data_IF_010333214793
#
_entry.id   IF_010333214793
#
_cell.length_a   1.000
_cell.length_b   1.000
_cell.length_c   1.000
_cell.angle_alpha   90.00
_cell.angle_beta   90.00
_cell.angle_gamma   90.00
#
_symmetry.space_group_name_H-M   'P 1'
#
loop_
_entity.id
_entity.type
_entity.pdbx_description
1 polymer ?
#
# COMPACT_ATOMS: atom_id res chain seq x y z
N UNK A 1 11.28 15.21 24.51
CA UNK A 1 12.07 13.75 24.35
C UNK A 1 11.02 13.06 23.94
N UNK A 2 11.48 12.17 22.50
CA UNK A 2 9.69 12.06 21.72
C UNK A 2 10.17 10.40 22.03
N UNK A 3 9.40 9.90 22.64
CA UNK A 3 9.17 8.45 22.60
C UNK A 3 10.00 7.46 21.37
N UNK A 4 11.27 6.50 21.50
CA UNK A 4 11.86 6.00 20.89
C UNK A 4 10.68 5.20 20.40
N UNK A 5 10.72 4.90 18.93
CA UNK A 5 9.68 3.31 18.82
C UNK A 5 10.36 2.11 19.25
N UNK A 6 9.46 0.90 19.00
CA UNK A 6 10.11 -0.48 19.14
C UNK A 6 11.22 -0.94 18.35
N UNK A 7 12.46 -1.40 19.29
CA UNK A 7 13.60 -1.96 18.79
C UNK A 7 13.10 -3.17 17.51
N UNK A 8 14.12 -3.31 17.06
CA UNK A 8 14.37 -4.57 16.10
C UNK A 8 13.79 -5.76 16.73
N UNK A 9 14.29 -6.07 18.06
CA UNK A 9 14.27 -7.10 18.85
C UNK A 9 12.62 -7.55 18.86
N UNK A 10 11.94 -6.23 19.60
CA UNK A 10 10.75 -6.07 19.94
C UNK A 10 9.88 -6.77 18.44
N UNK A 11 10.10 -5.52 17.44
CA UNK A 11 9.69 -6.28 16.13
C UNK A 11 9.42 -7.65 15.18
N UNK A 12 10.52 -7.91 15.50
CA UNK A 12 11.37 -9.81 15.34
C UNK A 12 9.88 -10.72 16.29
N UNK A 13 10.32 -10.57 17.92
CA UNK A 13 9.51 -11.63 18.41
C UNK A 13 7.54 -11.12 18.29
N UNK A 14 7.59 -9.93 17.54
CA UNK A 14 5.99 -10.14 16.98
C UNK A 14 5.66 -10.67 15.83
N UNK A 15 6.66 -10.26 14.62
CA UNK A 15 6.46 -10.91 13.28
C UNK A 15 6.51 -12.52 14.00
N UNK A 16 7.51 -12.85 14.52
CA UNK A 16 7.25 -14.69 14.73
C UNK A 16 6.20 -14.83 15.66
N UNK A 17 5.36 -14.40 16.14
CA UNK A 17 4.42 -14.97 17.17
C UNK A 17 3.34 -14.72 16.24
N UNK A 18 3.25 -13.96 14.90
CA UNK A 18 2.61 -13.97 13.41
C UNK A 18 2.50 -15.61 13.04
N UNK A 19 4.21 -16.00 13.29
CA UNK A 19 4.36 -17.37 12.01
C UNK A 19 5.32 -17.24 10.73
N UNK A 20 5.68 -15.79 11.00
CA UNK A 20 6.56 -15.21 10.28
C UNK A 20 8.28 -15.72 10.75
N UNK A 21 8.74 -16.44 9.23
CA UNK A 21 9.83 -17.28 9.61
C UNK A 21 11.01 -16.19 9.43
N UNK A 22 11.76 -16.52 10.45
CA UNK A 22 13.15 -16.01 10.73
C UNK A 22 14.14 -14.64 9.75
N UNK A 23 14.19 -15.84 8.11
CA UNK A 23 15.02 -15.18 7.58
C UNK A 23 13.77 -14.26 6.69
N UNK A 24 12.41 -14.16 6.57
CA UNK A 24 11.39 -13.03 5.94
C UNK A 24 11.67 -12.09 7.09
N UNK A 25 11.55 -12.03 8.15
CA UNK A 25 11.68 -11.12 9.18
C UNK A 25 12.84 -10.34 8.79
N UNK A 26 14.04 -10.66 8.44
CA UNK A 26 15.24 -10.41 8.76
C UNK A 26 15.35 -9.32 7.20
N UNK A 27 14.89 -10.24 6.39
CA UNK A 27 14.48 -9.53 4.94
C UNK A 27 13.81 -7.82 5.20
N UNK A 28 12.82 -8.28 5.73
CA UNK A 28 11.55 -7.45 5.90
C UNK A 28 12.83 -5.79 6.48
N UNK A 29 13.10 -6.27 7.56
CA UNK A 29 13.86 -5.34 8.58
C UNK A 29 15.34 -4.72 7.70
N UNK A 30 15.55 -6.13 6.53
CA UNK A 30 16.65 -4.48 5.96
C UNK A 30 15.97 -4.26 4.89
N UNK A 31 14.83 -4.22 4.27
CA UNK A 31 13.95 -3.43 3.68
C UNK A 31 13.38 -2.00 3.54
N UNK A 32 13.27 -1.90 5.00
CA UNK A 32 13.11 -0.96 5.34
C UNK A 32 13.74 0.23 5.20
N UNK A 33 15.20 0.00 5.45
CA UNK A 33 16.32 0.63 5.45
C UNK A 33 16.82 0.71 3.51
N UNK A 34 16.79 -0.23 2.37
CA UNK A 34 17.04 -0.35 1.41
C UNK A 34 15.43 0.69 0.58
N UNK A 35 14.69 0.19 1.24
CA UNK A 35 13.14 1.24 0.87
C UNK A 35 12.92 2.35 1.61
N UNK A 36 13.46 3.45 1.89
CA UNK A 36 12.82 4.38 2.69
C UNK A 36 11.03 5.20 2.42
N UNK A 37 10.18 5.05 1.63
CA UNK A 37 9.35 5.32 1.35
C UNK A 37 8.68 4.15 0.43
N UNK A 38 7.30 3.29 0.87
CA UNK A 38 6.42 2.78 0.07
C UNK A 38 4.89 3.81 0.01
N UNK A 39 4.52 3.74 -1.79
CA UNK A 39 3.30 4.49 -2.06
C UNK A 39 2.25 3.70 -2.52
N UNK A 40 1.51 3.05 -2.01
CA UNK A 40 0.26 2.42 -2.35
C UNK A 40 -0.79 3.26 -3.19
N UNK A 41 -0.94 3.44 -4.34
CA UNK A 41 -1.53 3.75 -5.43
C UNK A 41 -2.82 2.34 -5.14
N UNK A 42 -4.41 2.72 -4.56
CA UNK A 42 -5.09 2.21 -4.45
C UNK A 42 -6.66 2.10 -4.90
N UNK A 43 -6.84 1.47 -6.07
CA UNK A 43 -8.31 1.29 -6.88
C UNK A 43 -9.19 1.42 -5.89
N UNK A 44 -10.55 2.44 -6.06
CA UNK A 44 -11.67 2.62 -5.49
C UNK A 44 -12.42 3.53 -6.68
N UNK A 45 -12.04 2.43 -8.10
CA UNK A 45 -13.27 2.73 -8.74
C UNK A 45 -14.00 1.82 -9.24
N UNK A 46 -15.05 2.36 -9.95
CA UNK A 46 -16.59 1.71 -9.51
C UNK A 46 -16.68 -0.20 -10.17
N UNK A 47 -15.86 -0.54 -10.59
CA UNK A 47 -15.33 -1.70 -11.42
C UNK A 47 -14.93 -2.63 -10.13
N UNK A 48 -14.30 -2.17 -8.90
CA UNK A 48 -14.07 -2.65 -8.16
C UNK A 48 -15.37 -3.52 -7.05
N UNK A 49 -16.30 -3.36 -7.71
CA UNK A 49 -17.55 -4.12 -7.28
C UNK A 49 -17.82 -5.34 -7.41
N UNK A 50 -16.99 -5.55 -8.45
CA UNK A 50 -17.15 -6.76 -9.37
C UNK A 50 -17.08 -8.25 -8.34
N UNK A 51 -17.74 -9.17 -7.73
CA UNK A 51 -17.77 -9.88 -6.96
C UNK A 51 -16.98 -11.71 -7.97
N UNK A 52 -16.21 -11.27 -8.26
CA UNK A 52 -14.89 -11.59 -8.76
C UNK A 52 -13.62 -11.95 -7.73
N UNK A 53 -13.26 -11.66 -6.83
CA UNK A 53 -12.54 -11.36 -5.58
C UNK A 53 -12.44 -12.81 -4.98
N UNK A 54 -11.77 -12.53 -3.88
CA UNK A 54 -11.55 -13.83 -3.20
C UNK A 54 -11.03 -13.40 -1.91
N UNK A 55 -11.75 -13.94 -0.26
CA UNK A 55 -11.24 -13.49 0.57
C UNK A 55 -11.04 -15.06 1.59
N UNK A 56 -10.09 -14.73 2.21
CA UNK A 56 -9.69 -15.91 3.07
C UNK A 56 -10.48 -15.87 4.29
N UNK A 57 -10.98 -16.75 4.84
CA UNK A 57 -11.30 -17.33 5.74
C UNK A 57 -11.37 -18.09 6.78
N UNK A 58 -11.29 -18.12 8.16
CA UNK A 58 -10.85 -19.35 9.11
C UNK A 58 -12.26 -19.61 9.41
N UNK A 59 -11.92 -21.63 8.30
CA UNK A 59 -13.24 -22.50 8.73
C UNK A 59 -12.81 -23.09 9.82
N UNK A 60 -13.58 -22.63 11.11
CA UNK A 60 -13.38 -23.43 12.54
C UNK A 60 -14.00 -25.16 12.39
N UNK A 61 -14.50 -25.35 10.87
CA UNK A 61 -15.09 -26.82 10.88
C UNK A 61 -13.93 -27.31 10.68
N UNK A 62 -12.89 -27.12 10.10
CA UNK A 62 -11.65 -28.09 9.25
C UNK A 62 -10.64 -27.28 10.70
N UNK A 63 -9.42 -28.32 11.19
CA UNK A 63 -8.89 -28.15 11.95
C UNK A 63 -7.65 -27.21 11.33
N UNK A 64 -7.40 -26.12 11.45
CA UNK A 64 -6.43 -25.60 10.65
C UNK A 64 -6.67 -24.84 9.26
N UNK A 65 -7.82 -24.80 9.13
CA UNK A 65 -8.59 -24.85 7.85
C UNK A 65 -8.95 -23.06 7.39
N UNK A 66 -8.17 -23.10 6.20
CA UNK A 66 -8.63 -21.56 5.53
C UNK A 66 -9.20 -21.74 4.68
N UNK A 67 -10.77 -21.42 4.46
CA UNK A 67 -11.30 -21.32 3.41
C UNK A 67 -11.08 -19.95 2.18
N UNK A 68 -11.30 -19.79 1.06
CA UNK A 68 -11.23 -19.30 0.14
C UNK A 68 -13.10 -19.03 -0.29
N UNK A 69 -13.38 -17.71 -0.19
CA UNK A 69 -14.50 -17.45 -0.28
C UNK A 69 -15.25 -16.52 -1.04
N UNK A 70 -15.51 -16.38 -2.39
CA UNK A 70 -15.83 -15.28 -3.10
C UNK A 70 -16.48 -13.72 -2.31
N UNK A 71 -15.63 -12.96 -3.10
CA UNK A 71 -16.10 -11.41 -2.41
C UNK A 71 -15.93 -10.16 -3.53
N UNK A 72 -15.92 -9.26 -3.03
CA UNK A 72 -16.08 -8.33 -4.05
C UNK A 72 -14.74 -7.95 -4.04
N UNK A 73 -13.96 -7.49 -5.36
CA UNK A 73 -12.71 -6.99 -5.80
C UNK A 73 -12.45 -5.78 -4.48
N UNK A 74 -13.06 -5.26 -4.33
CA UNK A 74 -13.38 -4.30 -3.20
C UNK A 74 -12.54 -4.85 -1.49
N UNK A 75 -13.28 -5.91 -1.35
CA UNK A 75 -13.24 -6.23 0.05
C UNK A 75 -12.04 -7.01 0.03
N UNK A 76 -11.11 -7.28 -0.91
CA UNK A 76 -10.45 -8.44 -0.96
C UNK A 76 -9.28 -7.00 -1.01
N UNK A 77 -9.12 -5.83 -1.85
CA UNK A 77 -8.34 -4.66 -1.62
C UNK A 77 -8.41 -4.21 -0.15
N UNK A 78 -9.09 -4.10 0.75
CA UNK A 78 -9.37 -3.19 1.43
C UNK A 78 -8.80 -4.37 2.85
N UNK A 79 -8.89 -5.73 2.64
CA UNK A 79 -8.22 -6.52 3.76
C UNK A 79 -6.59 -6.42 3.53
N UNK A 80 -6.43 -5.99 2.17
CA UNK A 80 -4.94 -6.22 1.73
C UNK A 80 -4.51 -4.97 2.58
N UNK A 81 -4.53 -3.57 2.25
CA UNK A 81 -4.46 -2.55 2.59
C UNK A 81 -4.03 -2.50 4.31
N UNK A 82 -5.39 -2.81 4.68
CA UNK A 82 -5.50 -3.02 5.95
C UNK A 82 -4.06 -3.78 6.74
N UNK A 83 -4.04 -4.83 6.17
CA UNK A 83 -2.86 -5.81 6.11
C UNK A 83 -1.64 -5.12 6.25
N UNK A 84 -0.98 -4.18 5.06
CA UNK A 84 -0.09 -3.35 5.12
C UNK A 84 0.44 -2.33 5.66
N UNK A 85 -0.65 -1.36 6.33
CA UNK A 85 -0.88 -0.64 7.29
C UNK A 85 -0.56 -0.77 8.54
N UNK A 86 -1.27 -2.20 8.93
CA UNK A 86 -0.97 -2.75 10.14
C UNK A 86 0.81 -2.81 10.27
N UNK A 87 1.73 -3.94 9.07
CA UNK A 87 2.70 -4.19 8.81
C UNK A 87 3.56 -3.11 8.78
N UNK A 88 3.20 -1.81 7.94
CA UNK A 88 3.92 -0.85 7.95
C UNK A 88 4.03 0.00 9.19
N UNK A 89 2.87 -0.32 10.31
CA UNK A 89 3.25 0.31 11.44
C UNK A 89 4.21 -0.32 12.11
N UNK A 90 3.88 -1.84 12.08
CA UNK A 90 4.43 -2.56 12.96
C UNK A 90 6.52 -2.80 12.97
N UNK A 91 6.29 -2.03 11.39
CA UNK A 91 8.06 -2.35 11.07
C UNK A 91 8.43 -0.66 11.18
N UNK A 92 7.30 0.23 11.68
CA UNK A 92 7.67 1.67 11.13
C UNK A 92 8.45 2.18 10.04
N UNK A 93 7.71 1.45 8.92
CA UNK A 93 8.38 1.61 7.42
C UNK A 93 7.21 2.79 6.40
N UNK A 94 7.69 4.03 6.25
CA UNK A 94 7.37 5.09 6.00
C UNK A 94 6.19 4.37 4.82
N UNK A 95 4.88 4.68 4.85
CA UNK A 95 4.03 3.62 3.63
C UNK A 95 3.01 5.52 3.54
N UNK A 96 2.77 5.66 2.37
CA UNK A 96 1.68 6.59 1.76
C UNK A 96 0.46 5.54 1.17
N UNK A 97 -0.69 5.48 1.73
CA UNK A 97 -1.62 5.08 0.83
C UNK A 97 -2.65 6.32 0.07
N UNK A 98 -3.14 6.33 -1.35
CA UNK A 98 -3.71 6.75 -2.28
C UNK A 98 -4.86 6.65 -2.61
N UNK A 99 -5.91 6.41 -2.47
CA UNK A 99 -6.94 6.08 -3.21
C UNK A 99 -7.20 7.10 -4.18
N UNK A 100 -7.20 6.25 -5.23
CA UNK A 100 -7.99 6.62 -6.71
C UNK A 100 -8.76 7.88 -7.17
N UNK A 101 -9.97 7.95 -6.45
CA UNK A 101 -10.50 8.63 -6.23
C UNK A 101 -10.92 9.11 -4.98
N UNK A 102 -11.61 10.30 -4.76
CA UNK A 102 -11.53 10.96 -3.31
C UNK A 102 -12.57 10.28 -2.76
N UNK A 103 -12.59 9.36 -1.51
CA UNK A 103 -13.72 8.79 -0.97
C UNK A 103 -14.72 9.81 -0.06
N UNK A 104 -14.77 10.91 -0.19
CA UNK A 104 -15.42 11.86 0.40
C UNK A 104 -15.10 12.35 1.53
N UNK A 105 -15.79 13.97 2.19
CA UNK A 105 -15.16 14.62 3.54
C UNK A 105 -15.35 13.67 4.57
N UNK A 106 -16.50 12.97 4.68
CA UNK A 106 -17.31 12.06 5.70
C UNK A 106 -16.65 11.06 6.11
N UNK A 107 -15.60 10.70 5.16
CA UNK A 107 -14.86 9.21 5.02
C UNK A 107 -13.23 9.63 5.13
N UNK A 108 -12.82 10.60 4.85
CA UNK A 108 -11.59 10.84 5.34
C UNK A 108 -10.64 11.71 3.97
N UNK A 109 -9.29 11.48 4.23
CA UNK A 109 -8.23 12.11 3.14
C UNK A 109 -8.32 11.46 2.04
N UNK A 110 -8.04 11.36 0.74
CA UNK A 110 -7.69 11.04 -0.32
C UNK A 110 -6.20 9.87 -0.29
N UNK A 111 -5.68 10.91 0.52
CA UNK A 111 -4.11 10.35 0.86
C UNK A 111 -3.96 10.21 2.68
N UNK A 112 -3.73 9.10 2.73
CA UNK A 112 -2.82 8.88 4.36
C UNK A 112 -1.80 8.24 4.52
N UNK A 113 -0.92 8.13 5.32
CA UNK A 113 0.24 7.63 5.48
C UNK A 113 -0.01 6.56 7.00
N UNK A 114 1.35 5.69 7.25
CA UNK A 114 1.87 5.08 8.31
C UNK A 114 3.65 5.73 8.22
N UNK A 115 4.07 5.65 9.33
CA UNK A 115 5.00 5.51 9.29
C UNK A 115 6.16 7.33 9.40
N UNK A 116 5.25 8.35 8.31
CA UNK A 116 5.87 9.16 8.15
C UNK A 116 5.87 10.20 9.00
N UNK A 117 4.88 10.87 10.38
CA UNK A 117 4.84 11.47 11.07
C UNK A 117 5.31 11.14 12.54
N UNK A 118 6.48 9.86 12.74
CA UNK A 118 6.85 9.57 13.56
C UNK A 118 6.61 8.88 14.34
N UNK A 119 7.14 7.78 15.48
CA UNK A 119 6.41 7.18 16.09
C UNK A 119 5.43 7.27 16.87
N UNK A 120 5.11 8.22 17.40
CA UNK A 120 4.02 8.45 18.46
C UNK A 120 3.01 8.27 17.72
N UNK A 121 2.81 8.80 16.17
CA UNK A 121 1.86 8.78 15.59
C UNK A 121 1.09 7.67 15.11
N UNK A 122 2.07 6.39 14.94
CA UNK A 122 1.71 5.38 14.67
C UNK A 122 0.35 4.75 14.44
N UNK A 123 0.21 4.31 15.79
CA UNK A 123 -0.95 3.84 16.09
C UNK A 123 -2.38 4.62 15.93
N UNK A 124 -2.43 6.35 16.30
CA UNK A 124 -3.03 6.85 15.50
C UNK A 124 -3.34 6.46 13.94
N UNK A 125 -1.81 6.63 13.26
CA UNK A 125 -2.51 6.84 11.43
C UNK A 125 -2.40 4.84 11.31
N UNK A 126 -2.45 4.52 12.20
CA UNK A 126 -2.73 2.60 11.43
C UNK A 126 -4.35 2.71 11.63
N UNK A 127 -4.98 3.55 12.95
CA UNK A 127 -6.14 3.36 13.04
C UNK A 127 -7.18 3.95 12.29
N UNK A 128 -6.36 4.98 11.41
CA UNK A 128 -7.22 5.93 10.55
C UNK A 128 -7.32 5.52 9.40
N UNK A 129 -6.13 5.05 8.99
CA UNK A 129 -6.02 4.06 7.29
C UNK A 129 -7.12 3.23 7.91
N UNK A 130 -7.25 2.51 8.71
CA UNK A 130 -8.18 0.98 8.39
C UNK A 130 -9.57 1.46 8.78
N UNK A 131 -9.78 2.92 9.54
CA UNK A 131 -11.18 3.31 9.20
C UNK A 131 -11.71 4.16 8.02
N UNK A 132 -10.64 4.19 7.31
CA UNK A 132 -11.12 5.29 6.27
C UNK A 132 -11.77 3.88 4.71
N UNK A 133 -10.43 3.05 4.94
CA UNK A 133 -10.70 1.81 4.29
C UNK A 133 -11.50 1.25 3.84
N UNK A 134 -12.74 1.29 5.67
CA UNK A 134 -13.71 0.21 6.17
C UNK A 134 -14.85 1.57 5.51
N UNK A 135 -14.62 2.32 5.48
CA UNK A 135 -16.04 3.18 5.05
C UNK A 135 -15.77 3.99 3.50
N UNK A 136 -14.54 4.04 2.51
CA UNK A 136 -14.52 4.41 1.54
C UNK A 136 -15.01 3.14 0.59
N UNK A 137 -15.95 3.95 -0.34
CA UNK A 137 -16.43 2.81 -1.26
C UNK A 137 -16.30 2.82 -2.72
N UNK A 138 -16.57 1.86 -3.41
CA UNK A 138 -15.99 1.75 -4.88
C UNK A 138 -16.78 3.04 -5.71
N UNK A 139 -16.13 3.85 -6.45
CA UNK A 139 -17.09 5.24 -6.80
C UNK A 139 -16.36 5.49 -7.97
N UNK A 140 -16.89 6.06 -9.32
CA UNK A 140 -16.36 6.70 -10.53
C UNK A 140 -15.19 5.68 -11.29
N UNK A 141 -14.70 6.44 -11.68
CA UNK A 141 -13.26 6.13 -12.69
C UNK A 141 -12.08 5.38 -12.41
N UNK A 142 -11.24 5.28 -13.28
CA UNK A 142 -9.61 4.87 -12.68
C UNK A 142 -8.62 5.84 -13.11
N UNK A 143 -8.41 7.46 -12.66
CA UNK A 143 -7.75 7.86 -13.09
C UNK A 143 -6.72 7.57 -12.77
N UNK A 144 -5.83 6.20 -13.07
CA UNK A 144 -4.63 5.92 -13.07
C UNK A 144 -3.01 6.91 -13.52
N UNK A 145 -3.45 7.42 -14.42
CA UNK A 145 -2.47 7.88 -15.26
C UNK A 145 -1.95 8.91 -14.88
N UNK A 146 -3.13 9.64 -14.26
CA UNK A 146 -2.43 11.44 -13.31
C UNK A 146 -2.08 11.13 -12.24
N UNK A 147 -2.38 9.79 -11.51
CA UNK A 147 -1.39 9.43 -10.24
C UNK A 147 -0.20 9.41 -10.33
N UNK A 148 -0.30 8.38 -11.32
CA UNK A 148 1.16 8.03 -11.45
C UNK A 148 2.11 9.58 -12.26
N UNK A 149 1.86 10.26 -12.61
CA UNK A 149 2.60 11.38 -13.19
C UNK A 149 2.68 11.98 -11.52
N UNK A 150 1.70 12.80 -10.90
CA UNK A 150 2.30 12.91 -9.55
C UNK A 150 2.81 12.56 -8.91
N UNK A 151 3.20 10.91 -8.49
CA UNK A 151 4.31 10.03 -7.97
C UNK A 151 5.58 10.63 -8.50
N UNK A 152 5.53 10.27 -10.21
CA UNK A 152 6.93 10.73 -10.75
C UNK A 152 7.80 12.00 -10.51
N UNK A 153 6.83 13.15 -10.65
CA UNK A 153 7.41 14.35 -10.38
C UNK A 153 8.18 14.16 -8.34
N UNK A 154 7.19 13.84 -7.79
CA UNK A 154 7.68 13.51 -6.50
C UNK A 154 8.74 12.93 -6.37
N UNK A 155 9.00 11.87 -6.81
CA UNK A 155 10.34 10.96 -6.75
C UNK A 155 11.53 11.60 -7.32
N UNK A 156 11.16 12.02 -8.86
CA UNK A 156 12.45 13.15 -9.31
C UNK A 156 12.69 14.25 -8.30
N UNK A 157 12.13 14.36 -7.40
CA UNK A 157 12.39 15.37 -6.02
C UNK A 157 13.48 14.87 -5.30
N UNK A 158 13.19 13.54 -5.12
CA UNK A 158 13.95 13.05 -4.04
C UNK A 158 15.20 11.73 -4.84
N UNK A 159 14.57 12.13 -6.16
CA UNK A 159 15.84 10.87 -6.96
C UNK A 159 17.25 11.10 -6.50
N UNK A 160 17.65 11.94 -6.40
CA UNK A 160 19.30 12.66 -5.95
C UNK A 160 19.63 11.77 -5.02
N UNK A 161 18.93 12.13 -3.40
CA UNK A 161 19.36 11.94 -2.30
C UNK A 161 18.75 10.33 -2.25
N UNK A 162 18.14 9.92 -2.88
CA UNK A 162 17.91 8.37 -2.96
C UNK A 162 18.99 7.19 -3.84
N UNK A 163 19.33 8.14 -4.91
CA UNK A 163 21.05 7.18 -5.59
C UNK A 163 21.82 7.46 -4.64
N UNK A 164 22.12 8.93 -4.31
CA UNK A 164 23.16 9.29 -3.69
C UNK A 164 23.09 7.66 -1.92
N UNK A 165 21.87 7.58 -1.69
CA UNK A 165 22.06 6.38 -0.72
C UNK A 165 22.15 4.75 -0.67
N UNK A 166 22.10 5.09 -2.48
CA UNK A 166 21.22 3.54 -2.65
C UNK A 166 20.10 3.12 -2.09
N UNK A 167 19.18 3.87 -2.32
CA UNK A 167 17.43 3.63 -2.08
C UNK A 167 16.72 3.62 -2.92
N UNK A 168 15.89 3.53 -2.63
CA UNK A 168 14.51 3.20 -3.88
C UNK A 168 13.24 3.25 -3.48
N UNK A 169 12.71 4.03 -3.70
CA UNK A 169 10.89 4.31 -3.31
C UNK A 169 10.18 3.18 -4.14
N UNK A 170 9.24 2.34 -3.35
CA UNK A 170 8.23 1.26 -3.57
C UNK A 170 6.64 1.85 -4.18
N UNK A 171 6.57 1.45 -5.30
CA UNK A 171 5.33 2.09 -5.40
C UNK A 171 4.45 0.75 -5.77
N UNK A 172 3.58 0.50 -5.04
CA UNK A 172 2.69 -0.52 -5.37
C UNK A 172 1.59 -0.01 -5.87
N UNK A 173 0.74 -0.55 -7.20
CA UNK A 173 -0.14 0.04 -8.02
C UNK A 173 -1.18 -1.35 -7.66
N UNK A 174 -2.45 -1.31 -6.69
CA UNK A 174 -3.37 -2.27 -6.72
C UNK A 174 -4.79 -1.55 -7.40
N UNK A 175 -5.05 -2.35 -8.48
CA UNK A 175 -6.12 -1.39 -9.33
C UNK A 175 -6.55 -3.62 -10.00
N UNK A 176 -7.63 -3.12 -10.97
CA UNK A 176 -8.11 -4.22 -11.94
C UNK A 176 -7.60 -3.61 -13.53
N UNK A 177 -6.74 -2.58 -13.19
CA UNK A 177 -5.68 -2.78 -14.67
C UNK A 177 -6.30 -2.68 -15.79
N UNK A 178 -7.44 -1.35 -15.84
CA UNK A 178 -7.27 -0.62 -17.08
C UNK A 178 -7.46 0.87 -17.01
N UNK A 179 -6.60 2.11 -16.92
CA UNK A 179 -6.73 3.47 -16.87
C UNK A 179 -8.30 3.92 -17.79
N UNK A 180 -9.07 4.88 -17.44
CA UNK A 180 -9.82 5.32 -17.90
C UNK A 180 -9.74 7.10 -18.25
N UNK A 181 -8.33 7.05 -18.03
CA UNK A 181 -7.91 8.90 -17.98
C UNK A 181 -7.14 8.88 -19.48
N UNK A 182 -7.16 7.74 -20.21
CA UNK A 182 -5.87 7.60 -21.22
C UNK A 182 -7.14 7.07 -22.54
N UNK A 183 -7.02 7.67 -23.98
CA UNK A 183 -7.56 7.28 -24.95
C UNK A 183 -7.05 6.21 -25.23
N UNK A 184 -5.42 5.74 -24.72
CA UNK A 184 -4.67 4.49 -25.26
C UNK A 184 -4.26 4.00 -24.42
N UNK A 185 -3.71 2.96 -24.73
CA UNK A 185 -2.25 1.87 -23.98
C UNK A 185 -1.26 3.29 -24.20
N UNK A 186 -1.14 2.88 -24.81
CA UNK A 186 0.59 4.03 -25.30
C UNK A 186 0.85 5.15 -24.39
N UNK A 187 -0.12 5.96 -23.75
CA UNK A 187 0.13 6.88 -22.83
C UNK A 187 0.21 6.81 -21.37
N UNK A 188 -0.38 5.40 -20.62
CA UNK A 188 -0.11 4.57 -20.02
C UNK A 188 1.35 4.27 -19.84
N UNK A 189 1.69 4.02 -20.84
CA UNK A 189 3.62 2.91 -21.32
C UNK A 189 4.29 4.07 -21.44
N UNK A 190 3.83 5.83 -21.99
CA UNK A 190 4.79 6.61 -21.73
C UNK A 190 4.87 7.47 -20.51
N UNK A 191 4.09 6.73 -19.68
CA UNK A 191 4.09 7.49 -18.43
C UNK A 191 5.14 6.63 -17.36
N UNK A 192 5.04 5.01 -17.83
CA UNK A 192 5.84 4.16 -17.43
C UNK A 192 7.27 4.22 -17.48
N UNK A 193 7.55 4.69 -18.76
CA UNK A 193 8.80 5.56 -19.28
C UNK A 193 9.22 6.21 -18.49
N UNK A 194 8.29 7.06 -17.86
CA UNK A 194 8.98 8.32 -17.16
C UNK A 194 9.81 7.82 -15.88
N UNK A 195 9.74 6.65 -15.65
CA UNK A 195 10.14 6.50 -14.58
C UNK A 195 11.17 5.41 -14.78
N UNK A 196 12.17 5.34 -16.15
CA UNK A 196 13.38 4.70 -16.20
C UNK A 196 14.35 4.59 -15.88
N UNK A 197 15.03 6.00 -15.29
CA UNK A 197 15.90 6.36 -14.93
C UNK A 197 15.52 6.90 -13.31
N UNK A 198 14.47 6.98 -12.98
CA UNK A 198 13.98 6.87 -11.12
C UNK A 198 14.82 5.53 -10.51
N UNK A 199 14.96 5.76 -9.26
CA UNK A 199 15.24 4.71 -7.83
C UNK A 199 14.20 4.11 -7.48
N UNK A 200 13.15 3.46 -8.58
CA UNK A 200 11.88 2.77 -8.07
C UNK A 200 12.03 1.25 -8.28
N UNK A 201 11.21 0.66 -7.47
CA UNK A 201 10.38 -0.36 -7.99
C UNK A 201 8.99 -0.53 -7.80
N UNK A 202 8.35 -0.74 -9.66
CA UNK A 202 7.23 -0.47 -9.31
C UNK A 202 6.28 -1.94 -9.59
N UNK A 203 5.18 -2.06 -8.51
CA UNK A 203 4.62 -2.99 -8.87
C UNK A 203 3.15 -2.78 -8.59
N UNK A 204 2.90 -4.01 -9.71
CA UNK A 204 1.57 -4.16 -10.14
C UNK A 204 0.89 -5.75 -9.24
N UNK A 205 -0.24 -4.94 -8.50
CA UNK A 205 -0.99 -6.43 -8.20
C UNK A 205 -2.31 -5.89 -9.34
N UNK A 206 -3.16 -7.01 -9.98
CA UNK A 206 -3.94 -6.74 -10.42
C UNK A 206 -4.87 -7.90 -10.02
N UNK A 207 -6.53 -7.12 -9.55
CA UNK A 207 -7.32 -7.72 -9.40
C UNK A 207 -8.76 -8.02 -10.12
#
# INVERSE_FOLDING_TARGET
>A
GGAAGPDNETIFKQLRSQGFPKGLIEQLLLNTKAIPLRIWIVDNSGSMTYDDGQCIIDDKTIRNGLKLVPCTRWKEIVETVQYHARLSGLLQAATIFRLLNDPGAAVGPQQFSIGVNGPASIDGEVHEAVAIMKRAMPISVTPLVRHMREICAQVKDMAPQLMKNGQKVAIIVATDGSPSDVDSKQQFVDVLKEFDDLPVYIVFRLR
#
